data_IF_796380209603
#
_entry.id   IF_796380209603
#
_cell.length_a   1.000
_cell.length_b   1.000
_cell.length_c   1.000
_cell.angle_alpha   90.00
_cell.angle_beta   90.00
_cell.angle_gamma   90.00
#
_symmetry.space_group_name_H-M   'P 1'
#
loop_
_entity.id
_entity.type
_entity.pdbx_description
1 polymer ?
#
# COMPACT_ATOMS: atom_id res chain seq x y z
N UNK A 1 16.53 3.05 -4.06
CA UNK A 1 15.41 3.66 -5.28
C UNK A 1 15.15 4.95 -4.72
N UNK A 2 15.11 5.73 -5.76
CA UNK A 2 14.40 7.21 -5.59
C UNK A 2 13.24 7.40 -5.55
N UNK A 3 13.34 8.28 -3.95
CA UNK A 3 11.69 8.87 -3.24
C UNK A 3 11.04 9.32 -4.34
N UNK A 4 11.24 9.86 -5.40
CA UNK A 4 10.38 10.36 -6.12
C UNK A 4 9.24 8.99 -6.79
N UNK A 5 9.89 7.56 -7.09
CA UNK A 5 8.92 6.44 -7.08
C UNK A 5 7.98 6.45 -6.66
N UNK A 6 8.30 6.36 -4.81
CA UNK A 6 7.63 5.97 -3.82
C UNK A 6 6.38 7.38 -3.83
N UNK A 7 6.98 8.35 -3.52
CA UNK A 7 6.22 9.31 -3.61
C UNK A 7 4.71 9.26 -4.65
N UNK A 8 4.88 8.68 -6.00
CA UNK A 8 4.12 8.94 -7.09
C UNK A 8 3.35 7.94 -6.62
N UNK A 9 3.46 6.60 -6.13
CA UNK A 9 2.76 5.97 -5.69
C UNK A 9 2.02 5.97 -4.58
N UNK A 10 2.55 6.49 -3.55
CA UNK A 10 1.56 6.97 -2.43
C UNK A 10 0.82 8.07 -3.09
N UNK A 11 0.91 9.06 -4.73
CA UNK A 11 -0.26 10.09 -5.00
C UNK A 11 -1.28 9.22 -5.83
N UNK A 12 -0.75 8.04 -6.22
CA UNK A 12 -2.03 7.30 -7.20
C UNK A 12 -3.15 6.58 -6.13
N UNK A 13 -2.54 6.51 -4.50
CA UNK A 13 -3.70 6.44 -3.73
C UNK A 13 -5.29 7.38 -3.88
N UNK A 14 -5.05 8.53 -4.07
CA UNK A 14 -6.23 9.39 -4.36
C UNK A 14 -6.07 9.78 -2.95
N UNK A 15 -7.62 10.31 -2.83
CA UNK A 15 -8.61 10.64 -1.37
C UNK A 15 -8.12 10.08 -0.45
N UNK A 16 -7.51 10.23 1.03
CA UNK A 16 -7.46 9.96 2.42
C UNK A 16 -9.10 9.67 2.73
N UNK A 17 -10.11 9.07 2.70
CA UNK A 17 -10.86 8.78 3.43
C UNK A 17 -11.00 7.64 4.58
N UNK A 18 -12.02 8.45 5.85
CA UNK A 18 -11.95 7.23 6.79
C UNK A 18 -12.48 5.66 6.21
N UNK A 19 -11.75 4.72 6.11
CA UNK A 19 -12.74 3.23 5.49
C UNK A 19 -12.69 2.17 6.27
N UNK A 20 -12.00 2.27 7.25
CA UNK A 20 -11.84 1.67 8.85
C UNK A 20 -10.92 0.37 8.34
N UNK A 21 -9.87 1.08 7.48
CA UNK A 21 -8.34 0.17 6.35
C UNK A 21 -8.69 -0.72 5.22
N UNK A 22 -10.48 -0.62 4.72
CA UNK A 22 -10.73 -1.23 3.56
C UNK A 22 -10.31 -1.21 2.39
N UNK A 23 -9.74 0.34 2.04
CA UNK A 23 -9.32 0.65 1.24
C UNK A 23 -7.85 0.33 0.73
N UNK A 24 -7.15 0.74 2.07
CA UNK A 24 -5.72 -0.11 2.24
C UNK A 24 -5.60 -1.13 2.28
N UNK A 25 -6.43 -2.03 2.57
CA UNK A 25 -6.47 -3.55 2.02
C UNK A 25 -6.57 -4.17 0.80
N UNK A 26 -7.44 -3.44 0.22
CA UNK A 26 -7.34 -3.59 -1.41
C UNK A 26 -6.50 -2.51 -2.30
N UNK A 27 -5.84 -1.54 -1.87
CA UNK A 27 -4.26 -1.36 -2.31
C UNK A 27 -3.26 -1.90 -2.09
N UNK A 28 -2.99 -3.07 -0.95
CA UNK A 28 -2.01 -4.00 -0.26
C UNK A 28 -2.23 -5.36 -1.44
N UNK A 29 -3.16 -5.37 -1.64
CA UNK A 29 -3.55 -6.33 -2.53
C UNK A 29 -3.10 -6.10 -3.89
N UNK A 30 -3.53 -5.27 -4.70
CA UNK A 30 -2.86 -4.65 -5.87
C UNK A 30 -1.86 -4.55 -5.87
N UNK A 31 -0.88 -3.89 -5.33
CA UNK A 31 0.29 -3.53 -4.96
C UNK A 31 1.26 -5.31 -4.93
N UNK A 32 0.75 -6.23 -4.27
CA UNK A 32 1.63 -7.28 -4.15
C UNK A 32 1.04 -8.10 -5.80
N UNK A 33 -0.21 -8.05 -6.54
CA UNK A 33 -0.18 -8.56 -7.62
C UNK A 33 1.29 -8.03 -8.81
N UNK A 34 0.55 -6.75 -8.55
CA UNK A 34 1.85 -5.52 -9.13
C UNK A 34 3.19 -6.20 -8.80
N UNK A 35 3.62 -6.34 -7.84
CA UNK A 35 4.95 -6.90 -7.52
C UNK A 35 5.40 -8.39 -7.77
N UNK A 36 4.44 -9.49 -7.72
CA UNK A 36 4.52 -10.67 -8.60
C UNK A 36 4.74 -10.38 -9.77
N UNK A 37 3.92 -9.67 -10.66
CA UNK A 37 4.10 -9.49 -12.24
C UNK A 37 5.38 -8.47 -12.36
N UNK A 38 5.76 -7.84 -11.56
CA UNK A 38 7.58 -7.68 -11.65
C UNK A 38 8.82 -8.45 -11.86
N UNK A 39 7.92 -9.19 -10.82
CA UNK A 39 9.29 -10.40 -10.11
C UNK A 39 9.53 -11.28 -11.49
N UNK A 40 8.37 -11.42 -11.98
CA UNK A 40 8.44 -12.37 -13.17
C UNK A 40 9.19 -11.82 -14.54
N UNK A 41 8.69 -10.27 -15.01
CA UNK A 41 9.39 -9.24 -15.49
C UNK A 41 11.28 -9.53 -14.73
N UNK A 42 11.59 -10.19 -14.14
CA UNK A 42 12.80 -9.85 -13.64
C UNK A 42 13.37 -8.60 -13.14
N UNK A 43 12.43 -7.64 -12.88
CA UNK A 43 12.53 -6.73 -11.37
C UNK A 43 12.50 -7.11 -10.09
N UNK A 44 13.48 -7.69 -9.86
CA UNK A 44 13.34 -8.34 -7.94
C UNK A 44 13.35 -7.02 -7.54
N UNK A 45 14.15 -6.27 -7.33
CA UNK A 45 14.30 -5.05 -6.55
C UNK A 45 13.22 -4.22 -6.69
N UNK A 46 12.66 -4.02 -7.60
CA UNK A 46 11.48 -3.12 -7.92
C UNK A 46 10.32 -3.80 -6.92
N UNK A 47 10.12 -5.36 -7.20
CA UNK A 47 8.82 -6.13 -6.61
C UNK A 47 9.14 -6.34 -4.96
N UNK A 48 10.37 -5.98 -4.59
CA UNK A 48 10.78 -6.00 -3.51
C UNK A 48 9.93 -4.52 -2.89
N UNK A 49 10.88 -4.16 -3.35
CA UNK A 49 9.94 -2.43 -2.79
C UNK A 49 8.60 -2.51 -2.79
N UNK A 50 8.02 -2.61 -4.05
CA UNK A 50 6.39 -2.92 -3.99
C UNK A 50 5.82 -3.68 -3.04
N UNK A 51 6.35 -5.19 -2.44
CA UNK A 51 6.29 -5.79 -1.23
C UNK A 51 6.09 -4.77 -0.13
N UNK A 52 7.06 -4.22 0.29
CA UNK A 52 7.91 -3.37 1.03
C UNK A 52 6.41 -2.30 1.02
N UNK A 53 6.15 -1.97 0.56
CA UNK A 53 4.77 -0.95 0.38
C UNK A 53 3.35 -1.42 0.69
N UNK A 54 3.06 -2.35 0.08
CA UNK A 54 2.02 -3.17 0.42
C UNK A 54 1.95 -3.95 1.69
N UNK A 55 3.11 -3.71 2.83
CA UNK A 55 3.25 -4.16 4.15
C UNK A 55 3.03 -2.94 4.67
N UNK A 56 3.17 -1.82 4.25
CA UNK A 56 2.72 -0.63 5.34
C UNK A 56 1.09 -0.14 4.53
N UNK A 57 0.97 -0.44 3.66
CA UNK A 57 -0.90 -0.35 3.86
C UNK A 57 -1.36 -1.00 4.56
N UNK A 58 -1.46 -2.76 4.61
CA UNK A 58 -1.74 -3.32 5.53
C UNK A 58 -1.05 -2.89 6.98
N UNK A 59 -0.43 -2.38 7.45
CA UNK A 59 0.42 -1.67 8.83
C UNK A 59 -1.13 -0.63 9.09
N UNK A 60 -1.02 0.12 8.01
CA UNK A 60 -2.17 1.39 8.36
C UNK A 60 -3.09 0.83 8.18
N UNK A 61 -4.13 -0.06 7.60
CA UNK A 61 -5.14 -0.22 7.84
C UNK A 61 -5.45 -0.74 9.01
N UNK A 62 -4.42 -2.00 9.16
CA UNK A 62 -4.66 -2.49 10.82
C UNK A 62 -4.29 -1.28 11.89
N UNK A 63 -4.34 0.22 11.40
CA UNK A 63 -4.19 0.99 12.61
C UNK A 63 -5.49 1.57 12.47
N UNK A 64 -5.85 2.14 11.41
CA UNK A 64 -7.34 2.45 11.49
C UNK A 64 -8.59 1.68 11.71
N UNK A 65 -8.21 0.05 11.66
CA UNK A 65 -9.35 -0.79 11.99
C UNK A 65 -9.51 -0.60 13.14
N UNK A 66 -8.39 -0.59 14.11
CA UNK A 66 -8.41 -0.43 15.75
C UNK A 66 -8.82 1.10 16.14
N UNK A 67 -8.82 2.10 15.46
CA UNK A 67 -9.11 3.72 15.21
C UNK A 67 -10.66 3.10 15.82
N UNK A 68 -11.64 3.38 16.87
CA UNK A 68 -12.75 3.89 17.05
C UNK A 68 -12.84 5.09 16.44
N UNK A 69 -13.75 5.36 15.13
CA UNK A 69 -14.26 6.25 15.15
C UNK A 69 -15.25 7.10 15.79
N UNK A 70 -15.86 6.63 17.17
CA UNK A 70 -16.24 6.90 17.88
C UNK A 70 -15.71 7.01 19.61
N UNK A 71 -14.88 7.07 19.67
CA UNK A 71 -14.32 7.38 20.77
C UNK A 71 -13.82 9.14 20.71
N UNK A 72 -15.02 9.75 21.62
CA UNK A 72 -14.94 10.93 21.73
C UNK A 72 -14.98 10.89 23.52
#
# INVERSE_FOLDING_TARGET
MRAGFTTELFNQRGVHGFTAGKEELELARINREKAEALEAKGYSRFATAMREFAKGYERDAKRESLRDPFEE
#
